data_IF_951124581331
#
_entry.id   IF_951124581331
#
_cell.length_a   1.000
_cell.length_b   1.000
_cell.length_c   1.000
_cell.angle_alpha   90.00
_cell.angle_beta   90.00
_cell.angle_gamma   90.00
#
_symmetry.space_group_name_H-M   'P 1'
#
loop_
_entity.id
_entity.type
_entity.pdbx_description
1 polymer ?
#
# COMPACT_ATOMS: atom_id res chain seq x y z
N UNK A 1 20.62 0.20 1.96
CA UNK A 1 20.17 1.73 2.43
C UNK A 1 18.58 1.52 3.19
N UNK A 2 17.81 2.29 3.87
CA UNK A 2 17.02 2.25 4.33
C UNK A 2 16.03 2.84 2.81
N UNK A 3 15.74 1.92 1.97
CA UNK A 3 15.03 2.86 0.42
C UNK A 3 13.69 2.85 0.49
N UNK A 4 12.83 2.86 1.86
CA UNK A 4 11.54 2.86 2.15
C UNK A 4 11.12 4.35 3.36
N UNK A 5 12.23 4.81 3.32
CA UNK A 5 11.47 6.09 4.29
C UNK A 5 10.78 7.48 3.26
N UNK A 6 9.73 7.72 3.88
CA UNK A 6 8.97 8.56 3.01
C UNK A 6 8.79 9.60 3.75
N UNK A 7 8.39 11.47 3.37
CA UNK A 7 8.22 12.07 3.61
C UNK A 7 6.76 12.84 3.12
N UNK A 8 5.87 12.76 3.90
CA UNK A 8 4.62 13.00 3.72
C UNK A 8 4.19 14.36 4.51
N UNK A 9 2.90 15.01 4.50
CA UNK A 9 2.81 16.03 4.80
C UNK A 9 1.08 16.51 5.51
N UNK A 10 1.42 17.13 6.55
CA UNK A 10 0.02 17.48 7.08
C UNK A 10 0.09 18.78 6.73
N UNK A 11 -1.64 19.13 6.42
CA UNK A 11 -2.10 21.10 6.22
C UNK A 11 -2.77 20.95 7.80
N UNK A 12 -2.10 22.62 8.37
CA UNK A 12 -3.15 22.64 9.37
C UNK A 12 -3.59 24.32 8.69
N UNK A 13 -4.51 24.45 8.59
CA UNK A 13 -4.82 25.56 8.21
C UNK A 13 -5.89 26.59 9.20
N UNK A 14 -6.00 28.12 8.91
CA UNK A 14 -6.61 28.95 9.73
C UNK A 14 -7.97 28.92 8.72
N UNK A 15 -9.06 29.31 9.64
CA UNK A 15 -10.46 29.17 8.53
C UNK A 15 -10.72 30.65 8.93
N UNK A 16 -11.85 31.54 8.13
CA UNK A 16 -12.26 32.44 8.66
C UNK A 16 -12.27 33.71 7.16
N UNK A 17 -13.06 34.45 7.33
CA UNK A 17 -13.08 35.78 6.43
C UNK A 17 -12.16 37.02 6.61
N UNK A 18 -11.29 36.84 8.26
CA UNK A 18 -10.51 37.88 8.38
C UNK A 18 -9.08 37.44 8.36
N UNK A 19 -8.13 37.53 7.92
CA UNK A 19 -6.43 37.70 7.73
C UNK A 19 -5.91 36.95 9.36
N UNK A 20 -5.04 36.76 9.24
CA UNK A 20 -4.25 36.63 10.77
C UNK A 20 -3.31 38.06 10.90
N UNK A 21 -3.60 38.63 11.90
CA UNK A 21 -2.70 39.46 12.55
C UNK A 21 -1.65 39.24 12.63
N UNK A 22 -1.57 38.18 13.35
CA UNK A 22 0.08 37.44 13.98
C UNK A 22 0.51 36.31 13.65
N UNK A 23 1.32 35.72 13.61
CA UNK A 23 2.00 34.26 13.43
C UNK A 23 1.20 33.38 14.68
N UNK A 24 0.23 32.12 14.10
CA UNK A 24 -0.22 31.56 15.27
C UNK A 24 0.49 30.11 14.70
N UNK A 25 0.47 29.26 16.23
CA UNK A 25 1.36 28.11 15.93
C UNK A 25 0.78 27.26 16.70
N UNK A 26 0.00 26.51 15.79
CA UNK A 26 -0.72 24.93 16.29
C UNK A 26 0.45 23.66 16.63
N UNK A 27 -0.54 23.43 17.68
CA UNK A 27 0.71 21.78 17.98
C UNK A 27 -0.11 20.36 17.61
N UNK A 28 -0.08 19.63 16.95
CA UNK A 28 -0.12 18.46 16.46
C UNK A 28 -0.12 17.13 16.81
N UNK A 29 -1.14 16.36 17.40
CA UNK A 29 -0.75 15.50 18.26
C UNK A 29 -0.98 14.06 18.05
N UNK A 30 -0.90 12.41 18.19
CA UNK A 30 -1.75 11.57 17.99
C UNK A 30 -2.19 11.22 19.83
N UNK A 31 -3.10 11.19 20.37
CA UNK A 31 -3.37 11.03 21.40
C UNK A 31 -4.60 10.28 21.42
N UNK A 32 -5.11 10.00 22.85
CA UNK A 32 -6.68 8.89 23.27
C UNK A 32 -7.55 9.81 21.63
N UNK A 33 -8.03 11.20 21.80
CA UNK A 33 -8.59 11.52 21.02
C UNK A 33 -8.51 11.25 19.78
N UNK A 34 -7.75 11.58 19.24
CA UNK A 34 -6.84 10.88 17.75
C UNK A 34 -7.71 9.57 17.33
N UNK A 35 -7.14 8.95 18.28
CA UNK A 35 -7.44 7.46 18.41
C UNK A 35 -9.08 6.80 18.37
N UNK A 36 -10.07 8.03 19.68
CA UNK A 36 -10.93 7.90 19.15
C UNK A 36 -11.48 7.84 17.33
N UNK A 37 -11.49 9.00 16.57
CA UNK A 37 -11.73 9.25 15.42
C UNK A 37 -11.11 8.00 14.93
N UNK A 38 -9.88 7.44 14.40
CA UNK A 38 -9.66 6.23 14.44
C UNK A 38 -10.95 4.62 14.84
N UNK A 39 -11.29 4.83 15.54
CA UNK A 39 -12.00 3.52 16.12
C UNK A 39 -13.57 4.21 15.63
N UNK A 40 -14.11 5.14 15.56
CA UNK A 40 -14.96 5.81 15.09
C UNK A 40 -15.21 5.83 13.51
N UNK A 41 -13.89 5.63 13.07
CA UNK A 41 -14.10 5.27 11.71
C UNK A 41 -14.40 4.02 11.45
N UNK A 42 -13.76 3.32 12.40
CA UNK A 42 -13.87 1.34 11.54
C UNK A 42 -15.21 1.63 12.14
N UNK A 43 -15.81 1.45 13.01
CA UNK A 43 -17.19 1.41 13.37
C UNK A 43 -18.21 1.97 12.44
N UNK A 44 -18.01 3.21 11.93
CA UNK A 44 -18.57 4.04 11.11
C UNK A 44 -18.72 2.40 10.02
N UNK A 45 -17.79 2.56 9.29
CA UNK A 45 -17.74 1.82 7.75
C UNK A 45 -17.74 0.41 7.75
N UNK A 46 -17.49 -0.09 9.09
CA UNK A 46 -17.30 -1.56 9.17
C UNK A 46 -18.35 -2.35 10.15
N UNK A 47 -18.80 -1.57 10.70
CA UNK A 47 -19.33 -2.46 12.02
C UNK A 47 -18.82 -3.29 13.06
N UNK A 48 -19.43 -4.48 12.59
CA UNK A 48 -18.76 -5.66 13.33
C UNK A 48 -17.45 -6.56 12.25
N UNK A 49 -17.44 -6.25 11.10
CA UNK A 49 -16.22 -6.65 10.36
C UNK A 49 -14.84 -6.19 10.48
N UNK A 50 -14.30 -6.42 12.35
CA UNK A 50 -13.32 -6.46 12.37
C UNK A 50 -12.08 -6.86 11.52
N UNK A 51 -12.27 -7.39 10.51
CA UNK A 51 -10.92 -7.95 10.20
C UNK A 51 -11.21 -6.68 8.73
N UNK A 52 -11.86 -6.02 8.48
CA UNK A 52 -11.44 -4.73 7.80
C UNK A 52 -11.23 -3.36 8.32
N UNK A 53 -11.06 -3.52 9.52
CA UNK A 53 -10.98 -2.21 10.42
C UNK A 53 -9.18 -1.26 9.80
N UNK A 54 -9.09 -0.43 9.44
CA UNK A 54 -7.64 0.11 9.40
C UNK A 54 -6.75 -0.07 10.87
N UNK A 55 -5.79 -0.55 10.84
CA UNK A 55 -4.89 -0.62 11.89
C UNK A 55 -4.14 1.05 12.35
N UNK A 56 -3.80 1.08 13.70
CA UNK A 56 -2.72 2.19 13.86
C UNK A 56 -1.69 1.83 13.13
N UNK A 57 -0.93 3.08 12.69
CA UNK A 57 0.49 2.49 12.39
C UNK A 57 1.61 2.41 13.62
N UNK A 58 2.30 1.33 13.36
CA UNK A 58 3.25 1.37 14.65
C UNK A 58 3.50 2.63 15.54
N UNK A 59 4.02 3.16 16.34
CA UNK A 59 4.60 4.25 16.47
C UNK A 59 6.47 4.38 16.63
N UNK A 60 6.78 2.56 15.67
CA UNK A 60 8.84 3.44 15.45
C UNK A 60 8.56 3.14 14.05
N UNK A 61 7.17 3.68 13.76
CA UNK A 61 7.37 3.60 11.69
C UNK A 61 7.11 4.79 11.47
N UNK A 62 6.74 5.67 12.37
CA UNK A 62 6.96 6.90 11.91
C UNK A 62 7.37 8.37 12.77
N UNK A 63 8.06 9.74 12.02
CA UNK A 63 8.15 10.53 13.08
C UNK A 63 7.81 11.72 13.00
N UNK A 64 7.76 12.32 13.49
CA UNK A 64 6.78 13.92 13.70
C UNK A 64 7.91 14.76 13.74
N UNK A 65 8.99 15.56 12.72
CA UNK A 65 9.89 16.10 13.23
C UNK A 65 9.82 17.20 14.20
N UNK A 66 8.41 17.97 13.76
CA UNK A 66 7.84 18.89 14.96
C UNK A 66 6.52 18.48 15.03
N UNK A 67 5.64 18.91 16.66
CA UNK A 67 4.86 18.70 16.62
C UNK A 67 4.34 19.87 16.15
N UNK A 68 4.91 21.34 16.41
CA UNK A 68 4.78 22.36 16.03
C UNK A 68 4.53 23.62 14.86
N UNK A 69 3.20 23.80 14.41
CA UNK A 69 3.40 24.09 12.67
C UNK A 69 3.21 25.53 13.31
N UNK A 70 3.54 26.81 12.58
CA UNK A 70 3.10 27.92 12.39
C UNK A 70 2.79 28.55 10.81
N UNK A 71 1.63 29.04 10.94
CA UNK A 71 0.84 29.57 10.14
C UNK A 71 1.31 31.17 10.26
N UNK A 72 1.23 31.34 9.18
CA UNK A 72 2.53 33.21 9.14
C UNK A 72 1.22 34.19 8.90
N UNK A 73 1.50 34.95 9.68
CA UNK A 73 0.50 36.34 9.40
C UNK A 73 1.02 36.39 7.68
N UNK A 74 -0.34 36.61 6.94
CA UNK A 74 -0.38 37.13 6.12
C UNK A 74 -0.06 36.31 4.88
N UNK A 75 -0.09 35.10 5.15
CA UNK A 75 -0.01 33.65 4.35
C UNK A 75 -0.68 33.70 3.50
N UNK A 76 -0.97 33.84 1.84
CA UNK A 76 -1.94 33.94 1.24
C UNK A 76 -2.79 32.45 1.40
N UNK A 77 -2.33 31.51 1.78
CA UNK A 77 -3.33 30.07 2.14
C UNK A 77 -3.82 29.79 3.58
N UNK A 78 -3.27 30.82 4.29
CA UNK A 78 -3.59 30.54 5.97
C UNK A 78 -3.51 29.04 6.11
N UNK A 79 -2.39 28.38 6.09
CA UNK A 79 -1.55 27.19 6.19
C UNK A 79 -0.21 26.98 6.40
N UNK A 80 -0.19 26.04 7.10
CA UNK A 80 1.07 25.52 7.22
C UNK A 80 1.29 23.98 7.23
N UNK A 81 2.41 23.36 6.73
CA UNK A 81 2.79 22.02 6.36
C UNK A 81 3.76 21.59 7.74
N UNK A 82 3.16 20.54 8.02
CA UNK A 82 3.91 19.65 8.81
C UNK A 82 4.29 18.32 8.18
N UNK A 83 5.62 18.19 8.56
CA UNK A 83 6.38 16.99 7.84
C UNK A 83 5.87 15.73 8.31
N UNK A 84 5.69 14.61 8.10
CA UNK A 84 5.52 13.47 8.74
C UNK A 84 6.52 11.98 7.90
N UNK A 85 7.58 11.77 8.48
CA UNK A 85 8.79 10.78 8.11
C UNK A 85 7.69 9.51 8.51
N UNK A 86 7.67 8.47 7.37
CA UNK A 86 7.13 7.12 7.20
C UNK A 86 7.94 6.15 7.12
N UNK A 87 8.34 4.93 7.69
CA UNK A 87 8.92 4.25 7.13
C UNK A 87 7.75 2.69 7.05
N UNK A 88 7.99 2.54 5.57
CA UNK A 88 6.84 1.71 5.13
C UNK A 88 7.31 0.07 5.07
N UNK A 89 8.43 -0.52 5.69
CA UNK A 89 9.23 -1.51 5.14
C UNK A 89 8.39 -2.34 6.01
N UNK A 90 8.00 -3.38 5.31
CA UNK A 90 7.48 -5.11 5.86
C UNK A 90 5.91 -4.55 6.19
N UNK A 91 5.35 -3.44 5.81
CA UNK A 91 3.89 -3.32 6.07
C UNK A 91 3.67 -4.49 4.77
N UNK A 92 1.98 -5.24 5.52
CA UNK A 92 1.39 -5.90 4.14
C UNK A 92 0.79 -4.95 3.40
N UNK A 93 0.58 -5.35 2.45
CA UNK A 93 -0.44 -4.79 1.07
C UNK A 93 -2.01 -5.12 1.31
N UNK A 94 -2.39 -6.14 2.56
CA UNK A 94 -3.45 -6.47 2.42
C UNK A 94 -4.16 -5.63 3.68
N UNK A 95 -3.37 -5.00 4.69
CA UNK A 95 -3.69 -3.63 5.86
C UNK A 95 -3.52 -2.20 5.51
N UNK A 96 -5.07 -2.32 5.72
CA UNK A 96 -5.45 -0.37 5.59
C UNK A 96 -4.09 -0.26 7.06
N UNK A 97 -3.35 1.18 6.92
CA UNK A 97 -2.75 1.48 7.51
C UNK A 97 -2.84 2.83 7.56
N UNK A 98 -3.28 3.64 8.96
CA UNK A 98 -3.76 4.89 9.39
C UNK A 98 -3.07 5.45 10.46
N UNK A 99 -2.54 6.98 10.53
CA UNK A 99 -2.39 7.73 11.58
C UNK A 99 -3.50 8.54 11.75
N UNK A 100 -3.83 8.98 12.80
CA UNK A 100 -5.11 9.63 13.14
C UNK A 100 -4.03 10.79 14.19
N UNK A 101 -4.22 12.01 13.10
CA UNK A 101 -4.11 13.37 13.95
C UNK A 101 -4.85 14.27 14.24
N UNK A 102 -4.36 15.05 15.10
CA UNK A 102 -5.57 16.25 15.94
C UNK A 102 -4.69 17.97 16.12
N UNK A 103 -5.87 18.45 16.48
CA UNK A 103 -4.93 19.62 16.62
C UNK A 103 -5.36 20.04 18.21
N UNK A 104 -4.28 20.20 18.87
CA UNK A 104 -4.59 20.14 20.40
C UNK A 104 -4.15 21.55 20.91
N UNK A 105 -3.53 22.42 20.41
CA UNK A 105 -3.66 23.87 21.18
C UNK A 105 -3.57 24.54 19.81
N UNK A 106 -3.73 25.89 19.66
CA UNK A 106 -3.74 26.82 18.82
C UNK A 106 -3.56 28.36 19.31
N UNK A 107 -2.82 28.38 20.69
CA UNK A 107 -2.39 29.72 21.29
C UNK A 107 -3.21 30.78 21.40
N UNK A 108 -4.78 30.42 21.38
CA UNK A 108 -5.97 31.90 21.72
C UNK A 108 -6.68 31.80 20.73
N UNK A 109 -6.68 30.90 19.53
CA UNK A 109 -7.57 30.67 18.69
C UNK A 109 -8.67 29.92 19.27
N UNK A 110 -9.91 29.66 18.35
CA UNK A 110 -10.68 29.08 18.92
C UNK A 110 -10.39 27.32 18.01
N UNK A 111 -10.44 26.20 18.02
CA UNK A 111 -10.40 25.39 17.36
C UNK A 111 -11.81 24.57 16.76
N UNK A 112 -12.23 24.39 15.58
CA UNK A 112 -12.84 23.72 15.12
C UNK A 112 -12.88 22.16 15.37
N UNK A 113 -13.46 21.92 16.40
CA UNK A 113 -13.65 20.57 16.92
C UNK A 113 -14.00 19.22 15.58
N UNK A 114 -14.85 19.68 14.66
CA UNK A 114 -15.57 19.30 13.63
C UNK A 114 -14.30 18.61 12.88
N UNK A 115 -13.10 19.33 12.62
CA UNK A 115 -12.73 19.35 11.90
C UNK A 115 -11.13 19.30 12.06
N UNK A 116 -10.69 19.32 13.18
CA UNK A 116 -9.60 19.52 14.37
C UNK A 116 -8.83 18.36 14.12
N UNK A 117 -8.77 17.33 13.18
CA UNK A 117 -8.53 15.99 12.80
C UNK A 117 -8.35 15.62 11.71
N UNK A 118 -7.21 14.72 11.21
CA UNK A 118 -7.04 13.91 10.17
C UNK A 118 -6.60 12.40 10.18
N UNK A 119 -7.41 11.76 9.36
CA UNK A 119 -6.74 9.93 9.28
C UNK A 119 -6.10 9.85 8.03
N UNK A 120 -4.61 9.81 8.85
CA UNK A 120 -3.42 10.15 7.37
C UNK A 120 -3.57 9.12 6.78
N UNK A 121 -3.99 8.16 6.17
CA UNK A 121 -4.11 6.59 5.30
C UNK A 121 -2.40 6.41 4.77
N UNK A 122 -1.76 5.80 4.66
CA UNK A 122 -0.62 5.20 3.93
C UNK A 122 -0.81 4.12 2.97
N UNK A 123 -0.91 4.50 1.78
CA UNK A 123 -0.91 3.71 0.75
C UNK A 123 0.66 2.99 -0.07
N UNK A 124 0.68 1.86 0.10
CA UNK A 124 1.96 1.33 -0.29
C UNK A 124 2.07 1.61 -1.95
N UNK A 125 3.31 1.61 -2.54
CA UNK A 125 3.62 1.74 -3.93
C UNK A 125 5.18 1.22 -4.53
N UNK A 126 5.19 1.01 -5.69
CA UNK A 126 6.84 1.10 -6.16
C UNK A 126 6.61 0.86 -7.54
N UNK A 127 7.61 1.36 -8.52
CA UNK A 127 7.80 1.09 -10.31
C UNK A 127 6.63 0.61 -10.22
N UNK A 128 6.21 -0.47 -10.52
CA UNK A 128 5.65 -1.90 -10.79
C UNK A 128 3.62 -1.81 -9.77
N UNK A 129 4.03 -1.16 -8.83
CA UNK A 129 2.48 -1.23 -8.71
C UNK A 129 1.94 -0.31 -7.56
N UNK A 130 0.36 0.43 -7.67
CA UNK A 130 0.29 1.76 -6.86
C UNK A 130 -1.34 1.60 -6.57
N UNK A 131 -1.94 1.80 -5.83
CA UNK A 131 -3.75 1.88 -5.86
C UNK A 131 -3.96 2.66 -6.89
N UNK A 132 -3.76 3.35 -7.57
CA UNK A 132 -4.10 3.98 -9.12
C UNK A 132 -3.75 3.09 -10.14
N UNK A 133 -2.53 2.09 -9.92
CA UNK A 133 -2.59 1.67 -11.25
C UNK A 133 -1.77 0.36 -10.83
N UNK A 134 -2.60 -1.01 -10.56
CA UNK A 134 -1.91 -2.40 -10.20
C UNK A 134 -2.87 -3.34 -10.87
N UNK A 135 -3.81 -2.74 -11.69
CA UNK A 135 -4.18 -3.87 -12.85
C UNK A 135 -3.52 -4.49 -13.92
N UNK A 136 -3.47 -5.43 -14.10
CA UNK A 136 -2.46 -6.29 -15.51
C UNK A 136 -3.19 -6.84 -16.49
N UNK A 137 -3.34 -6.75 -17.80
CA UNK A 137 -3.98 -7.84 -18.43
C UNK A 137 -2.94 -9.03 -18.55
N UNK A 138 -3.31 -9.96 -18.18
CA UNK A 138 -2.74 -11.04 -18.33
C UNK A 138 -3.08 -11.92 -19.84
N UNK A 139 -2.29 -12.54 -20.72
CA UNK A 139 -2.38 -13.61 -21.62
C UNK A 139 -1.09 -14.66 -21.15
N UNK A 140 -1.70 -15.90 -21.02
CA UNK A 140 -0.64 -17.07 -21.20
C UNK A 140 -1.23 -18.58 -21.69
N UNK A 141 -0.30 -19.52 -20.88
CA UNK A 141 -1.01 -21.24 -21.02
C UNK A 141 -0.86 -21.27 -19.69
N UNK A 142 -1.71 -22.38 -19.34
CA UNK A 142 -1.25 -23.29 -18.27
C UNK A 142 -1.53 -24.56 -18.90
N UNK A 143 -0.68 -25.41 -18.19
CA UNK A 143 -0.45 -27.19 -17.99
C UNK A 143 -1.17 -27.98 -17.05
N UNK A 144 -1.44 -28.59 -16.18
CA UNK A 144 -1.72 -29.43 -15.41
C UNK A 144 -0.77 -31.06 -15.35
N UNK A 145 -0.24 -30.96 -15.05
CA UNK A 145 0.85 -32.68 -15.01
C UNK A 145 -0.35 -33.84 -15.62
N UNK A 146 0.53 -34.37 -16.07
CA UNK A 146 -0.22 -35.24 -17.13
C UNK A 146 -1.44 -34.71 -17.80
N UNK A 147 -2.28 -33.47 -18.21
CA UNK A 147 -3.04 -32.97 -18.86
C UNK A 147 -2.87 -32.26 -20.10
N UNK A 148 -3.87 -31.30 -20.64
CA UNK A 148 -3.77 -30.78 -22.10
C UNK A 148 -3.31 -29.35 -21.47
N UNK A 149 -2.45 -28.50 -22.23
CA UNK A 149 -2.05 -27.27 -22.17
C UNK A 149 -3.33 -26.31 -22.88
N UNK A 150 -3.61 -25.42 -21.83
CA UNK A 150 -4.80 -24.63 -22.52
C UNK A 150 -4.59 -23.07 -21.71
N UNK A 151 -5.00 -22.06 -23.05
CA UNK A 151 -4.66 -20.91 -22.86
C UNK A 151 -5.53 -20.03 -21.68
N UNK A 152 -4.89 -19.14 -21.38
CA UNK A 152 -5.46 -18.59 -20.32
C UNK A 152 -5.28 -17.01 -20.16
N UNK A 153 -6.26 -16.46 -19.92
CA UNK A 153 -6.50 -14.50 -19.99
C UNK A 153 -7.15 -14.13 -18.51
N UNK A 154 -7.14 -13.26 -18.43
CA UNK A 154 -7.73 -12.22 -17.22
C UNK A 154 -6.92 -11.59 -17.03
N UNK A 155 -7.51 -10.31 -16.08
CA UNK A 155 -6.88 -9.17 -15.33
C UNK A 155 -6.25 -9.57 -13.96
N UNK A 156 -4.87 -9.19 -13.92
CA UNK A 156 -4.41 -9.32 -12.34
C UNK A 156 -4.53 -8.10 -11.82
N UNK A 157 -4.58 -8.08 -9.98
CA UNK A 157 -4.30 -7.16 -9.24
C UNK A 157 -2.91 -7.69 -8.79
N UNK A 158 -2.12 -6.99 -8.91
CA UNK A 158 -0.45 -6.98 -8.35
C UNK A 158 -0.15 -6.07 -7.41
N UNK A 159 0.63 -6.58 -6.54
CA UNK A 159 0.02 -5.66 -4.92
C UNK A 159 1.93 -5.22 -4.43
N UNK A 160 2.36 -4.64 -4.39
CA UNK A 160 3.69 -3.93 -4.22
C UNK A 160 4.42 -4.50 -2.44
N UNK A 161 4.88 -5.00 -2.68
CA UNK A 161 5.91 -5.96 -1.45
C UNK A 161 7.01 -4.98 -0.69
N UNK A 162 7.69 -4.88 -1.55
CA UNK A 162 8.92 -3.88 -1.36
C UNK A 162 9.51 -2.75 -2.83
N UNK A 163 10.32 -2.47 -2.69
CA UNK A 163 10.80 -1.59 -4.18
C UNK A 163 10.77 -2.04 -4.99
N UNK A 164 11.59 -3.30 -5.17
CA UNK A 164 11.53 -4.32 -6.17
C UNK A 164 11.13 -5.21 -5.96
N UNK A 165 9.97 -5.86 -4.81
CA UNK A 165 8.79 -6.45 -5.63
C UNK A 165 7.65 -6.48 -4.79
N UNK A 166 7.02 -7.24 -5.80
CA UNK A 166 5.24 -7.44 -6.51
C UNK A 166 4.88 -8.96 -5.99
N UNK A 167 3.52 -8.81 -5.37
CA UNK A 167 3.06 -10.18 -5.30
C UNK A 167 1.33 -10.20 -6.03
N UNK A 168 1.26 -11.78 -6.76
CA UNK A 168 -0.09 -11.56 -7.52
C UNK A 168 -0.24 -13.43 -7.19
N UNK A 169 -1.53 -13.62 -7.56
CA UNK A 169 -1.66 -14.95 -7.93
C UNK A 169 -1.19 -15.52 -9.15
N UNK A 170 -1.05 -16.65 -8.72
CA UNK A 170 -0.57 -17.88 -10.32
C UNK A 170 -1.81 -17.59 -11.18
N UNK A 171 -1.85 -18.17 -12.75
CA UNK A 171 -2.82 -18.09 -13.73
C UNK A 171 -3.83 -17.13 -13.83
N UNK A 172 -4.63 -18.19 -13.75
CA UNK A 172 -6.22 -17.16 -13.33
C UNK A 172 -6.63 -17.69 -11.97
N UNK A 173 -6.23 -17.73 -11.33
CA UNK A 173 -6.43 -18.40 -9.85
C UNK A 173 -7.43 -16.62 -9.45
N UNK A 174 -8.51 -16.92 -8.64
CA UNK A 174 -8.92 -16.00 -8.15
C UNK A 174 -8.14 -15.08 -6.91
N UNK A 175 -7.96 -13.82 -6.31
CA UNK A 175 -7.56 -13.06 -5.80
C UNK A 175 -8.45 -13.27 -4.20
N UNK A 176 -7.61 -13.03 -2.91
CA UNK A 176 -8.19 -13.19 -1.50
C UNK A 176 -7.84 -12.41 -1.14
N UNK A 177 -8.51 -11.93 -0.05
CA UNK A 177 -7.77 -11.01 1.32
C UNK A 177 -7.83 -12.07 2.44
N UNK A 178 -7.95 -12.99 2.27
CA UNK A 178 -7.79 -14.17 3.55
C UNK A 178 -6.07 -14.67 3.21
N UNK A 179 -5.48 -14.40 4.50
CA UNK A 179 -4.08 -14.54 4.37
C UNK A 179 -3.45 -16.31 4.71
N UNK A 180 -4.87 -17.03 4.69
CA UNK A 180 -4.15 -18.09 4.88
C UNK A 180 -4.19 -18.98 3.20
N UNK A 181 -4.92 -18.47 2.65
CA UNK A 181 -5.40 -18.55 1.24
C UNK A 181 -4.07 -17.91 0.38
N UNK A 182 -3.92 -16.82 0.78
CA UNK A 182 -2.66 -15.44 0.05
C UNK A 182 -1.63 -16.62 0.47
N UNK A 183 -1.07 -17.07 1.82
CA UNK A 183 0.34 -18.02 1.98
C UNK A 183 0.18 -19.48 1.11
N UNK A 184 -0.58 -19.61 1.20
CA UNK A 184 -1.12 -21.17 0.14
C UNK A 184 -0.89 -20.63 -1.41
N UNK A 185 -1.02 -19.86 -1.64
CA UNK A 185 -1.41 -19.40 -3.67
C UNK A 185 -0.70 -18.72 -3.99
N UNK A 186 -0.46 -17.19 -3.10
CA UNK A 186 0.20 -16.39 -3.78
C UNK A 186 1.93 -16.40 -4.15
N UNK A 187 2.47 -16.04 -5.12
CA UNK A 187 4.06 -15.79 -5.96
C UNK A 187 4.41 -14.36 -5.53
N UNK A 188 5.43 -14.29 -5.44
CA UNK A 188 6.64 -12.97 -5.10
C UNK A 188 7.17 -13.02 -6.50
N UNK A 189 7.08 -11.64 -7.23
CA UNK A 189 8.27 -11.67 -8.37
C UNK A 189 9.28 -10.23 -7.82
N UNK A 190 10.21 -10.55 -7.94
CA UNK A 190 11.64 -10.16 -7.58
C UNK A 190 12.24 -9.55 -8.81
N UNK A 191 12.05 -7.72 -9.51
CA UNK A 191 12.57 -7.31 -10.31
C UNK A 191 14.35 -6.78 -9.75
N UNK A 192 15.07 -7.34 -10.61
CA UNK A 192 16.60 -7.05 -10.22
C UNK A 192 16.83 -5.96 -11.65
N UNK A 193 17.65 -5.09 -11.40
CA UNK A 193 18.63 -3.81 -11.79
C UNK A 193 18.71 -4.03 -13.80
N UNK A 194 18.88 -5.31 -14.11
CA UNK A 194 18.96 -5.57 -15.40
C UNK A 194 17.68 -6.16 -16.06
N UNK A 195 16.28 -6.29 -15.02
CA UNK A 195 15.13 -6.44 -15.50
C UNK A 195 14.84 -8.13 -15.72
N UNK A 196 15.60 -8.64 -15.41
CA UNK A 196 15.56 -10.05 -15.06
C UNK A 196 14.66 -10.31 -13.73
N UNK A 197 13.89 -11.34 -14.13
CA UNK A 197 12.83 -11.36 -12.76
C UNK A 197 13.02 -13.16 -12.14
N UNK A 198 13.13 -12.63 -10.88
CA UNK A 198 13.05 -13.77 -10.14
C UNK A 198 11.75 -14.24 -9.10
N UNK A 199 11.22 -15.46 -9.33
CA UNK A 199 10.00 -15.74 -8.85
C UNK A 199 10.18 -16.95 -7.07
N UNK A 200 9.37 -16.37 -6.11
CA UNK A 200 9.55 -17.02 -5.24
C UNK A 200 8.70 -17.28 -4.78
N UNK A 201 7.83 -18.46 -3.90
CA UNK A 201 6.61 -18.06 -3.09
C UNK A 201 6.53 -17.18 -2.17
N UNK A 202 5.22 -16.64 -2.25
CA UNK A 202 4.97 -15.95 -0.93
C UNK A 202 5.17 -16.43 0.67
N UNK A 203 4.58 -17.73 0.24
CA UNK A 203 4.01 -18.67 1.66
C UNK A 203 4.62 -19.93 1.28
N UNK A 204 3.52 -20.83 1.70
CA UNK A 204 3.08 -22.41 1.84
C UNK A 204 3.51 -22.90 -0.07
N UNK A 205 3.00 -22.24 -0.81
CA UNK A 205 3.07 -22.85 -2.19
C UNK A 205 4.58 -23.26 -2.43
N UNK A 206 4.50 -24.43 -2.99
CA UNK A 206 6.71 -24.78 -4.34
C UNK A 206 5.85 -23.80 -5.18
N UNK A 207 6.95 -23.16 -5.70
CA UNK A 207 7.65 -22.76 -7.03
C UNK A 207 9.02 -23.13 -7.61
N UNK A 208 8.39 -23.67 -8.72
CA UNK A 208 10.21 -23.75 -9.87
C UNK A 208 10.21 -22.77 -11.01
N UNK A 209 10.67 -22.14 -10.69
CA UNK A 209 11.28 -20.95 -11.95
C UNK A 209 12.04 -21.97 -13.26
N UNK A 210 11.00 -21.37 -14.38
CA UNK A 210 11.61 -21.71 -15.54
C UNK A 210 12.56 -20.25 -16.23
N UNK A 211 13.15 -20.90 -17.54
CA UNK A 211 13.56 -19.94 -18.57
C UNK A 211 12.85 -18.72 -18.30
N UNK A 212 13.38 -17.67 -19.51
CA UNK A 212 12.46 -16.56 -20.06
C UNK A 212 11.74 -15.65 -18.81
N UNK A 213 12.11 -15.51 -17.81
CA UNK A 213 11.52 -14.25 -16.93
C UNK A 213 12.18 -13.31 -16.72
N UNK A 214 11.27 -11.91 -17.53
CA UNK A 214 11.94 -10.57 -17.63
C UNK A 214 10.70 -9.56 -17.20
N UNK A 215 11.25 -8.32 -17.33
CA UNK A 215 10.22 -7.35 -16.63
C UNK A 215 10.61 -6.28 -17.97
N UNK A 216 9.64 -5.85 -19.13
CA UNK A 216 10.20 -4.87 -19.81
C UNK A 216 9.58 -3.62 -19.71
N UNK A 217 10.44 -2.37 -19.60
CA UNK A 217 10.39 -1.05 -18.72
C UNK A 217 9.54 -0.60 -19.42
N UNK A 218 9.74 -0.27 -21.12
CA UNK A 218 9.23 0.25 -22.16
C UNK A 218 7.26 -0.19 -22.26
N UNK A 219 7.07 -1.06 -22.15
CA UNK A 219 6.26 -1.65 -22.55
C UNK A 219 5.16 -2.22 -21.19
N UNK A 220 5.92 -2.16 -20.01
CA UNK A 220 5.49 -2.14 -18.89
C UNK A 220 5.02 -3.51 -18.59
N UNK A 221 5.57 -4.45 -19.04
CA UNK A 221 5.16 -6.12 -19.12
C UNK A 221 6.19 -6.90 -18.61
N UNK A 222 5.73 -8.01 -18.19
CA UNK A 222 6.23 -9.19 -17.06
C UNK A 222 6.19 -10.08 -18.68
N UNK A 223 7.01 -10.87 -18.65
CA UNK A 223 7.30 -12.59 -18.83
C UNK A 223 7.56 -13.08 -17.68
N UNK A 224 6.63 -14.16 -17.37
CA UNK A 224 7.24 -15.22 -16.26
C UNK A 224 6.99 -16.54 -16.50
N UNK A 225 7.19 -17.30 -16.53
CA UNK A 225 7.76 -19.51 -17.04
C UNK A 225 7.76 -20.32 -15.63
N UNK A 226 6.77 -20.57 -15.24
CA UNK A 226 7.28 -21.25 -13.59
C UNK A 226 6.20 -22.67 -14.13
N UNK A 227 6.58 -23.47 -12.45
CA UNK A 227 5.71 -24.34 -12.27
C UNK A 227 5.58 -23.87 -10.78
N UNK A 228 4.28 -24.58 -10.79
CA UNK A 228 3.64 -24.55 -8.73
C UNK A 228 2.72 -25.54 -8.47
N UNK A 229 2.73 -25.74 -7.49
CA UNK A 229 1.70 -26.49 -6.53
C UNK A 229 1.74 -25.95 -5.55
N UNK A 230 0.24 -26.24 -4.98
CA UNK A 230 -0.22 -25.46 -3.86
C UNK A 230 -0.22 -26.63 -2.72
N UNK A 231 -0.40 -26.42 -1.53
CA UNK A 231 -0.26 -27.46 -0.20
C UNK A 231 -1.44 -28.67 -0.48
N UNK A 232 -2.01 -27.98 -1.06
CA UNK A 232 -3.54 -28.91 -1.34
C UNK A 232 -3.88 -30.28 -2.59
N UNK A 233 -2.37 -29.56 -3.43
CA UNK A 233 -2.57 -29.98 -4.82
C UNK A 233 -1.14 -31.25 -4.89
N UNK A 234 -1.76 -32.57 -5.68
CA UNK A 234 -0.69 -33.44 -5.93
C UNK A 234 0.33 -32.78 -7.16
N UNK A 235 -0.13 -32.42 -8.25
CA UNK A 235 0.40 -32.13 -9.09
C UNK A 235 0.97 -31.08 -9.18
N UNK A 236 2.05 -30.79 -10.16
CA UNK A 236 2.74 -29.36 -10.77
C UNK A 236 1.34 -28.92 -11.69
N UNK A 237 1.52 -27.08 -11.26
CA UNK A 237 0.67 -26.64 -12.89
C UNK A 237 1.93 -25.81 -13.28
N UNK A 238 2.49 -26.35 -14.92
CA UNK A 238 2.93 -25.74 -15.83
C UNK A 238 2.67 -23.84 -16.04
N UNK A 239 2.72 -22.91 -16.37
CA UNK A 239 2.55 -21.88 -16.69
C UNK A 239 3.56 -20.90 -17.19
N UNK A 240 2.78 -20.27 -18.17
CA UNK A 240 3.75 -19.02 -18.87
C UNK A 240 2.66 -17.90 -19.05
N UNK A 241 3.04 -17.10 -19.00
CA UNK A 241 1.86 -15.66 -18.88
C UNK A 241 3.07 -14.77 -19.06
N UNK A 242 2.08 -13.46 -19.99
CA UNK A 242 2.68 -12.11 -19.98
C UNK A 242 1.58 -11.34 -19.15
N UNK A 243 2.23 -10.59 -18.60
CA UNK A 243 1.11 -9.41 -17.59
C UNK A 243 1.81 -7.87 -18.42
N UNK A 244 0.63 -7.38 -18.89
CA UNK A 244 0.96 -6.09 -19.57
C UNK A 244 -0.10 -4.65 -18.09
N UNK A 245 1.12 -4.03 -17.96
CA UNK A 245 0.32 -2.99 -17.27
C UNK A 245 -1.21 -1.88 -17.49
N UNK A 246 -2.29 -2.05 -17.05
CA UNK A 246 -3.24 -1.04 -17.54
C UNK A 246 -3.11 0.12 -17.07
N UNK A 247 -2.75 1.09 -18.14
CA UNK A 247 -2.95 2.26 -17.53
C UNK A 247 -4.54 3.08 -17.60
#
# INVERSE_FOLDING_TARGET
MNDSLTTGYITAGSGGSMPLDKDLAVTIVTDSVALEHLNSYNFRYFGSEYGKYARLLSADRYLLPSHDAIIKAGEPSATAFVPIEIDVNGLSPDTTYILPFRISDSKGYDINTEKDFVLYKIDLENAYSSVKSRTYKMRGSKQMEGGMSSNITTNKTVLPLAKNQIRLFPENLSVSADLNVIRNSAIVLIIHEDNSVRIKPYGNIEIEQLEDCAYDPEEKKFTINYKYRRPSDSEWTTVHETLTRIE
#
